data_IF_497453194584
#
_entry.id   IF_497453194584
#
_cell.length_a   1.000
_cell.length_b   1.000
_cell.length_c   1.000
_cell.angle_alpha   90.00
_cell.angle_beta   90.00
_cell.angle_gamma   90.00
#
_symmetry.space_group_name_H-M   'P 1'
#
loop_
_entity.id
_entity.type
_entity.pdbx_description
1 polymer ?
#
# COMPACT_ATOMS: atom_id res chain seq x y z
N UNK A 1 -34.07 8.98 10.87
CA UNK A 1 -33.70 10.15 8.93
C UNK A 1 -32.48 10.87 9.67
N UNK A 2 -33.17 11.91 10.28
CA UNK A 2 -32.65 13.18 10.36
C UNK A 2 -31.10 12.47 11.37
N UNK A 3 -31.19 12.19 12.21
CA UNK A 3 -29.93 11.57 13.35
C UNK A 3 -29.12 10.95 12.34
N UNK A 4 -29.40 9.71 11.58
CA UNK A 4 -28.51 8.47 10.89
C UNK A 4 -27.97 9.42 9.74
N UNK A 5 -28.42 10.42 8.74
CA UNK A 5 -27.94 11.66 7.90
C UNK A 5 -26.92 12.14 8.50
N UNK A 6 -27.12 12.71 9.55
CA UNK A 6 -25.72 13.34 10.52
C UNK A 6 -24.75 12.70 10.71
N UNK A 7 -25.31 11.04 11.39
CA UNK A 7 -24.26 10.19 11.85
C UNK A 7 -23.12 9.53 10.32
N UNK A 8 -23.70 9.60 9.41
CA UNK A 8 -22.92 9.14 7.88
C UNK A 8 -22.21 10.07 7.72
N UNK A 9 -22.48 11.58 7.32
CA UNK A 9 -22.02 12.47 7.75
C UNK A 9 -20.94 13.08 8.50
N UNK A 10 -20.95 12.24 9.66
CA UNK A 10 -20.09 12.41 10.57
C UNK A 10 -18.97 11.01 9.81
N UNK A 11 -19.25 10.04 9.46
CA UNK A 11 -18.69 9.10 9.49
C UNK A 11 -17.61 9.17 8.25
N UNK A 12 -18.62 9.94 6.91
CA UNK A 12 -17.57 10.34 5.74
C UNK A 12 -16.57 11.24 6.05
N UNK A 13 -17.03 12.50 6.29
CA UNK A 13 -15.94 13.00 7.28
C UNK A 13 -14.89 13.21 7.95
N UNK A 14 -15.06 11.75 8.73
CA UNK A 14 -13.88 11.47 9.37
C UNK A 14 -13.14 10.62 7.96
N UNK A 15 -13.92 9.19 7.36
CA UNK A 15 -13.42 8.92 6.29
C UNK A 15 -12.22 9.07 5.44
N UNK A 16 -13.05 10.61 4.67
CA UNK A 16 -12.07 11.52 3.61
C UNK A 16 -10.53 11.69 4.57
N UNK A 17 -10.64 11.99 5.53
CA UNK A 17 -9.34 12.73 6.70
C UNK A 17 -8.80 11.48 7.19
N UNK A 18 -9.19 10.88 7.46
CA UNK A 18 -8.60 9.29 7.79
C UNK A 18 -7.75 8.75 6.61
N UNK A 19 -8.35 8.53 5.28
CA UNK A 19 -7.95 8.13 4.19
C UNK A 19 -6.65 8.79 3.38
N UNK A 20 -6.99 10.34 3.21
CA UNK A 20 -6.47 11.26 2.55
C UNK A 20 -4.84 11.11 3.51
N UNK A 21 -4.73 11.73 5.22
CA UNK A 21 -3.71 10.93 6.36
C UNK A 21 -2.59 10.14 5.71
N UNK A 22 -3.10 8.85 5.36
CA UNK A 22 -2.78 7.78 5.06
C UNK A 22 -2.18 7.64 3.13
N UNK A 23 -2.82 8.30 2.44
CA UNK A 23 -2.10 8.18 1.17
C UNK A 23 -2.94 7.72 -0.21
N UNK A 24 -3.84 7.61 0.79
CA UNK A 24 -4.83 6.41 -0.09
C UNK A 24 -6.04 6.76 -0.94
N UNK A 25 -5.55 7.18 -1.95
CA UNK A 25 -5.38 8.20 -3.01
C UNK A 25 -7.22 8.11 -4.07
N UNK A 26 -7.16 6.82 -3.91
CA UNK A 26 -8.57 6.36 -4.66
C UNK A 26 -9.84 6.32 -4.20
N UNK A 27 -9.50 5.75 -2.63
CA UNK A 27 -10.43 5.55 -1.50
C UNK A 27 -10.97 7.47 -1.38
N UNK A 28 -10.20 7.71 -0.81
CA UNK A 28 -9.88 8.74 -0.20
C UNK A 28 -10.84 10.06 -1.42
N UNK A 29 -10.85 10.08 -2.67
CA UNK A 29 -10.99 10.43 -3.59
C UNK A 29 -12.65 9.81 -3.52
N UNK A 30 -13.04 8.19 -3.75
CA UNK A 30 -14.17 7.82 -3.49
C UNK A 30 -15.27 8.87 -1.81
N UNK A 31 -14.60 8.48 -1.74
CA UNK A 31 -14.84 9.35 0.19
C UNK A 31 -15.36 10.74 0.25
N UNK A 32 -14.51 11.59 -1.19
CA UNK A 32 -14.59 12.91 -1.17
C UNK A 32 -15.89 12.88 -2.33
N UNK A 33 -15.87 12.62 -3.19
CA UNK A 33 -17.23 12.01 -3.99
C UNK A 33 -18.60 11.97 -3.32
N UNK A 34 -18.52 11.00 -2.94
CA UNK A 34 -19.29 10.58 -1.71
C UNK A 34 -19.77 11.74 -0.92
N UNK A 35 -19.56 12.39 -0.25
CA UNK A 35 -19.65 13.08 1.07
C UNK A 35 -19.88 14.82 -0.15
N UNK A 36 -19.26 14.82 -1.20
CA UNK A 36 -19.63 16.11 -2.03
C UNK A 36 -21.12 15.82 -2.68
N UNK A 37 -21.46 14.90 -2.61
CA UNK A 37 -22.93 14.56 -3.21
C UNK A 37 -24.05 15.04 -2.05
N UNK A 38 -23.54 15.46 -0.81
CA UNK A 38 -24.45 15.89 0.31
C UNK A 38 -25.01 17.16 -0.18
N UNK A 39 -26.03 17.41 0.37
CA UNK A 39 -26.82 18.59 0.52
C UNK A 39 -25.73 20.01 1.12
N UNK A 40 -25.55 20.79 0.80
CA UNK A 40 -24.64 21.90 1.36
C UNK A 40 -25.47 22.11 3.02
N UNK A 41 -26.32 22.05 3.10
CA UNK A 41 -27.24 22.19 4.12
C UNK A 41 -26.72 21.34 5.78
N UNK A 42 -26.42 20.03 5.04
CA UNK A 42 -25.92 18.66 5.79
C UNK A 42 -24.05 18.60 5.90
N UNK A 43 -23.68 19.32 5.14
CA UNK A 43 -22.12 19.42 5.33
C UNK A 43 -21.46 20.79 6.07
N UNK A 44 -22.38 21.59 5.96
CA UNK A 44 -22.20 22.97 7.12
C UNK A 44 -22.51 22.55 8.68
N UNK A 45 -23.58 21.77 8.81
CA UNK A 45 -23.64 21.13 10.44
C UNK A 45 -22.53 20.39 10.73
N UNK A 46 -21.63 19.55 9.63
CA UNK A 46 -20.91 18.83 9.98
C UNK A 46 -19.43 19.25 10.02
N UNK A 47 -19.63 20.37 9.27
CA UNK A 47 -18.19 21.31 9.60
C UNK A 47 -17.77 22.36 10.67
N UNK A 48 -19.05 22.86 11.96
CA UNK A 48 -18.53 23.21 13.41
C UNK A 48 -17.90 22.48 14.19
N UNK A 49 -17.56 20.86 13.52
CA UNK A 49 -17.05 19.88 14.69
C UNK A 49 -15.68 19.75 14.50
N UNK A 50 -14.63 20.78 15.63
CA UNK A 50 -13.24 21.26 15.18
C UNK A 50 -12.86 20.15 15.04
N UNK A 51 -11.43 20.15 13.71
CA UNK A 51 -10.36 19.58 13.97
C UNK A 51 -9.66 19.96 15.31
N UNK A 52 -9.40 18.85 16.16
CA UNK A 52 -9.09 18.58 17.44
C UNK A 52 -6.86 18.52 17.09
N UNK A 53 -6.34 19.80 16.37
CA UNK A 53 -5.13 20.14 16.34
C UNK A 53 -4.39 19.49 17.35
N UNK A 54 -5.01 18.74 18.30
CA UNK A 54 -4.03 18.92 19.48
C UNK A 54 -3.06 17.99 19.66
N UNK A 55 -2.88 16.54 18.64
CA UNK A 55 -2.69 15.63 18.53
C UNK A 55 -1.59 14.76 17.95
N UNK A 56 -0.51 15.83 17.51
CA UNK A 56 0.22 15.44 16.79
C UNK A 56 1.89 16.31 16.72
N UNK A 57 2.94 16.21 17.90
CA UNK A 57 4.40 16.58 17.45
C UNK A 57 4.79 16.50 15.96
N UNK A 58 4.18 17.49 14.96
CA UNK A 58 4.75 17.45 13.50
C UNK A 58 6.42 17.38 13.62
N UNK A 59 6.89 16.83 13.90
CA UNK A 59 8.37 17.23 13.26
C UNK A 59 8.59 17.62 11.64
N UNK A 60 7.39 17.21 11.06
CA UNK A 60 7.23 17.45 9.57
C UNK A 60 7.56 16.03 9.03
N UNK A 61 8.04 15.26 9.34
CA UNK A 61 8.53 13.63 8.16
C UNK A 61 6.74 13.03 8.03
N UNK A 62 5.72 13.10 8.64
CA UNK A 62 4.58 12.57 8.14
C UNK A 62 4.58 13.54 6.47
N UNK A 63 4.16 14.76 6.68
CA UNK A 63 4.06 15.80 5.81
C UNK A 63 5.24 15.34 4.55
N UNK A 64 6.34 15.19 4.95
CA UNK A 64 7.65 14.83 3.90
C UNK A 64 7.43 13.88 2.96
N UNK A 65 6.95 12.55 4.16
CA UNK A 65 6.95 11.26 3.69
C UNK A 65 5.75 11.55 2.53
N UNK A 66 4.34 12.30 2.85
CA UNK A 66 2.91 12.63 1.82
C UNK A 66 3.77 13.02 0.55
N UNK A 67 4.59 14.33 0.72
CA UNK A 67 4.98 15.21 -0.73
C UNK A 67 5.50 14.02 -1.54
N UNK A 68 6.79 13.24 -0.84
CA UNK A 68 7.39 11.94 -1.39
C UNK A 68 6.28 10.78 -2.30
N UNK A 69 5.44 10.45 -1.62
CA UNK A 69 3.81 9.96 -1.99
C UNK A 69 3.46 10.57 -3.12
N UNK A 70 3.58 11.67 -3.47
CA UNK A 70 2.58 12.17 -4.42
C UNK A 70 3.32 12.29 -5.35
N UNK A 71 4.30 12.54 -5.43
CA UNK A 71 5.56 12.64 -6.40
C UNK A 71 6.12 11.18 -6.85
N UNK A 72 5.15 10.13 -6.31
CA UNK A 72 5.49 8.79 -6.58
C UNK A 72 6.91 8.20 -6.09
N UNK A 73 7.29 8.56 -5.36
CA UNK A 73 9.23 8.33 -4.82
C UNK A 73 8.91 7.99 -3.42
N UNK A 74 7.99 6.41 -3.59
CA UNK A 74 7.50 5.80 -2.40
C UNK A 74 9.19 5.25 -1.31
N UNK A 75 10.26 4.90 -2.16
CA UNK A 75 11.25 4.83 -1.60
C UNK A 75 12.07 5.71 -0.36
N UNK A 76 11.62 7.01 -1.17
CA UNK A 76 12.21 8.25 0.15
C UNK A 76 11.11 8.52 0.63
N UNK A 77 9.78 8.36 0.52
CA UNK A 77 9.00 8.05 1.59
C UNK A 77 8.95 6.67 2.90
N UNK A 78 9.45 5.55 2.42
CA UNK A 78 9.56 5.00 3.44
C UNK A 78 10.93 5.06 4.42
N UNK A 79 11.64 5.64 3.58
CA UNK A 79 12.94 5.99 4.23
C UNK A 79 13.14 6.83 5.20
N UNK A 80 12.37 8.13 5.20
CA UNK A 80 12.26 9.16 5.66
C UNK A 80 11.50 8.75 6.88
N UNK A 81 10.14 8.08 6.93
CA UNK A 81 9.76 7.63 8.34
C UNK A 81 10.64 6.69 8.85
N UNK A 82 11.57 5.52 8.14
CA UNK A 82 11.97 4.91 9.09
C UNK A 82 13.29 5.23 9.98
N UNK A 83 13.72 6.53 9.37
CA UNK A 83 14.76 7.13 10.29
C UNK A 83 14.06 8.28 11.46
N UNK A 84 13.16 7.96 11.23
CA UNK A 84 12.22 8.74 12.64
C UNK A 84 12.93 8.00 14.05
N UNK A 85 13.35 8.72 14.89
CA UNK A 85 13.68 8.27 16.63
C UNK A 85 12.27 8.08 17.06
N UNK A 86 12.09 7.72 18.22
CA UNK A 86 10.94 7.52 18.77
C UNK A 86 10.03 6.20 18.22
N UNK A 87 8.75 6.34 18.90
CA UNK A 87 7.79 5.62 18.58
C UNK A 87 6.93 5.96 17.04
N UNK A 88 6.70 5.82 16.35
CA UNK A 88 5.83 5.42 15.21
C UNK A 88 4.01 5.99 15.84
N UNK A 89 3.68 7.05 14.87
CA UNK A 89 1.89 7.42 15.22
C UNK A 89 1.84 5.90 14.41
N UNK A 90 0.32 5.37 14.57
CA UNK A 90 -0.46 4.38 13.76
C UNK A 90 -0.38 4.69 12.30
N UNK A 91 -0.53 6.61 11.87
CA UNK A 91 -0.43 7.08 10.55
C UNK A 91 0.54 6.47 10.00
N UNK A 92 1.91 7.21 10.86
CA UNK A 92 2.90 6.84 10.24
C UNK A 92 3.62 5.52 10.28
N UNK A 93 3.36 4.38 11.09
CA UNK A 93 3.61 3.14 11.01
C UNK A 93 3.10 2.67 9.45
N UNK A 94 1.56 3.09 9.02
CA UNK A 94 0.74 3.08 8.15
C UNK A 94 1.63 3.50 7.09
N UNK A 95 2.04 4.80 6.84
CA UNK A 95 2.27 5.30 5.75
C UNK A 95 3.87 4.49 5.42
N UNK A 96 4.90 4.62 6.27
CA UNK A 96 6.17 3.71 5.93
C UNK A 96 6.01 2.45 5.52
N UNK A 97 5.28 1.64 6.14
CA UNK A 97 4.86 0.35 5.14
C UNK A 97 4.38 0.12 4.06
N UNK A 98 3.29 1.11 3.88
CA UNK A 98 2.62 1.20 2.80
C UNK A 98 3.62 1.78 1.41
N UNK A 99 4.46 2.84 1.57
CA UNK A 99 5.03 3.38 0.85
C UNK A 99 6.23 2.17 0.73
N UNK A 100 6.94 1.66 1.37
CA UNK A 100 7.95 0.34 1.40
C UNK A 100 7.47 -0.66 0.30
N UNK A 101 6.03 -1.05 0.43
CA UNK A 101 5.05 -1.93 -0.21
C UNK A 101 5.12 -1.66 -1.62
N UNK A 102 4.75 -0.33 -1.93
CA UNK A 102 4.31 0.61 -3.29
C UNK A 102 6.00 0.92 -4.07
N UNK A 103 6.91 0.64 -3.32
CA UNK A 103 8.17 0.90 -3.98
C UNK A 103 8.73 -0.11 -4.56
N UNK A 104 8.50 -1.44 -3.33
CA UNK A 104 8.60 -2.98 -3.92
C UNK A 104 7.64 -3.53 -5.39
N UNK A 105 6.08 -2.89 -5.62
CA UNK A 105 5.80 -2.85 -6.49
C UNK A 105 5.60 -2.56 -7.56
N UNK A 106 7.04 -1.18 -7.62
CA UNK A 106 7.40 -0.56 -8.68
C UNK A 106 8.86 -1.11 -9.30
N UNK A 107 9.56 -1.76 -8.08
CA UNK A 107 10.67 -2.26 -8.36
C UNK A 107 10.34 -3.61 -9.41
N UNK A 108 8.79 -4.34 -8.92
CA UNK A 108 8.83 -5.60 -9.78
C UNK A 108 8.51 -5.61 -10.96
N UNK A 109 7.55 -4.37 -11.09
CA UNK A 109 6.90 -3.63 -12.49
C UNK A 109 8.31 -3.61 -13.81
N UNK A 110 9.43 -2.64 -12.82
CA UNK A 110 10.82 -2.60 -13.82
C UNK A 110 11.19 -3.39 -13.71
N UNK A 111 11.65 -4.28 -13.38
CA UNK A 111 12.24 -6.06 -13.34
C UNK A 111 11.58 -6.71 -14.45
N UNK A 112 10.31 -6.62 -14.50
CA UNK A 112 9.57 -7.25 -15.27
C UNK A 112 9.34 -6.72 -17.03
N UNK A 113 9.30 -5.33 -16.96
CA UNK A 113 9.73 -4.65 -17.86
C UNK A 113 11.21 -5.23 -18.50
N UNK A 114 12.16 -5.07 -17.92
CA UNK A 114 13.90 -5.44 -18.02
C UNK A 114 13.66 -6.70 -18.65
N UNK A 115 13.02 -7.83 -17.93
CA UNK A 115 12.79 -9.20 -18.91
C UNK A 115 12.41 -9.24 -20.16
N UNK A 116 11.27 -8.69 -20.15
CA UNK A 116 10.56 -8.45 -21.68
C UNK A 116 11.41 -7.78 -22.51
N UNK A 117 11.62 -6.64 -22.32
CA UNK A 117 13.20 -6.33 -23.37
C UNK A 117 14.01 -6.71 -23.35
N UNK A 118 14.74 -7.89 -22.87
CA UNK A 118 15.96 -8.96 -23.44
C UNK A 118 15.28 -10.22 -23.69
N UNK A 119 14.20 -10.71 -23.46
CA UNK A 119 13.86 -11.66 -24.48
C UNK A 119 13.35 -10.99 -25.89
N UNK A 120 13.04 -10.16 -26.23
CA UNK A 120 12.79 -9.73 -26.83
C UNK A 120 14.19 -9.03 -28.06
N UNK A 121 14.99 -8.72 -27.12
CA UNK A 121 16.14 -8.53 -27.81
C UNK A 121 16.92 -9.67 -28.08
N UNK A 122 16.75 -10.87 -27.44
CA UNK A 122 17.56 -11.91 -27.83
C UNK A 122 16.83 -12.93 -29.00
N UNK A 123 15.76 -12.49 -29.09
CA UNK A 123 14.83 -13.29 -30.09
C UNK A 123 15.13 -12.35 -31.22
N UNK A 124 15.59 -11.29 -31.25
CA UNK A 124 15.74 -10.26 -32.60
C UNK A 124 17.45 -10.66 -32.97
N UNK A 125 18.14 -10.45 -31.83
CA UNK A 125 19.91 -10.77 -32.32
C UNK A 125 19.77 -12.26 -33.17
N UNK A 126 18.93 -13.57 -32.46
CA UNK A 126 19.29 -14.50 -33.00
C UNK A 126 18.50 -14.84 -34.60
N UNK A 127 17.60 -13.84 -34.55
CA UNK A 127 16.81 -14.13 -36.11
C UNK A 127 17.71 -13.20 -36.67
N UNK A 128 18.88 -12.32 -36.68
CA UNK A 128 19.84 -11.32 -37.17
C UNK A 128 20.57 -12.64 -37.80
N UNK A 129 21.14 -12.95 -36.57
CA UNK A 129 22.40 -13.93 -36.74
C UNK A 129 22.36 -15.29 -37.66
N UNK A 130 20.87 -15.84 -37.71
CA UNK A 130 20.38 -16.55 -38.75
C UNK A 130 20.76 -16.56 -40.12
N UNK A 131 21.64 -15.64 -40.70
CA UNK A 131 22.25 -15.13 -41.84
C UNK A 131 23.73 -15.81 -42.29
N UNK A 132 24.19 -15.85 -40.98
CA UNK A 132 25.83 -15.76 -40.60
C UNK A 132 25.80 -17.42 -39.86
N UNK A 133 25.46 -18.63 -40.67
CA UNK A 133 26.51 -20.24 -40.46
C UNK A 133 26.84 -20.63 -38.92
N UNK A 134 26.50 -21.79 -38.87
CA UNK A 134 26.92 -23.00 -37.47
C UNK A 134 26.07 -22.66 -36.43
N UNK A 135 25.62 -24.16 -35.95
CA UNK A 135 25.56 -25.07 -35.02
C UNK A 135 25.80 -24.74 -33.64
N UNK A 136 24.78 -24.27 -32.90
CA UNK A 136 25.33 -24.67 -31.37
C UNK A 136 24.42 -25.39 -30.37
N UNK A 137 24.64 -26.53 -29.68
CA UNK A 137 23.60 -27.26 -29.40
C UNK A 137 22.83 -26.54 -28.42
N UNK A 138 21.54 -27.46 -28.31
CA UNK A 138 20.52 -26.78 -27.45
C UNK A 138 20.22 -27.40 -26.33
N UNK A 139 20.74 -26.82 -25.31
CA UNK A 139 20.78 -26.64 -24.04
C UNK A 139 19.67 -25.63 -23.73
N UNK A 140 18.49 -26.39 -23.87
CA UNK A 140 16.80 -25.57 -23.65
C UNK A 140 16.99 -25.57 -22.04
N UNK A 141 17.60 -24.39 -21.25
CA UNK A 141 17.53 -24.50 -20.03
C UNK A 141 15.69 -24.43 -19.73
N UNK A 142 15.12 -24.85 -18.82
CA UNK A 142 13.99 -24.99 -18.32
C UNK A 142 13.53 -22.82 -17.85
N UNK A 143 12.96 -22.51 -19.26
CA UNK A 143 12.01 -21.36 -18.72
C UNK A 143 11.98 -21.75 -17.10
N UNK A 144 12.18 -21.52 -15.61
CA UNK A 144 11.57 -21.46 -14.64
C UNK A 144 11.44 -19.44 -14.77
N UNK A 145 9.82 -19.92 -14.90
CA UNK A 145 8.37 -18.73 -14.43
C UNK A 145 9.67 -17.48 -13.32
N UNK A 146 10.79 -16.98 -13.53
CA UNK A 146 10.93 -15.99 -12.36
C UNK A 146 10.08 -14.77 -12.55
N UNK A 147 8.81 -15.12 -11.57
CA UNK A 147 7.93 -14.66 -10.97
C UNK A 147 8.28 -13.48 -10.53
N UNK A 148 8.61 -12.38 -11.39
CA UNK A 148 9.21 -11.07 -10.60
C UNK A 148 8.18 -10.57 -9.16
N UNK A 149 9.02 -10.42 -8.39
CA UNK A 149 7.72 -10.73 -6.55
C UNK A 149 8.22 -9.48 -5.99
N UNK A 150 7.44 -8.76 -5.46
CA UNK A 150 7.91 -7.63 -4.42
C UNK A 150 9.33 -7.83 -3.42
N UNK A 151 10.45 -7.43 -3.60
CA UNK A 151 11.42 -7.03 -2.90
C UNK A 151 11.49 -7.40 -1.93
N UNK A 152 10.13 -6.08 -1.10
CA UNK A 152 10.02 -6.25 0.29
C UNK A 152 9.40 -6.91 1.05
N UNK A 153 8.56 -8.00 0.18
CA UNK A 153 7.59 -8.93 0.75
C UNK A 153 7.75 -9.13 2.11
N UNK A 154 8.82 -10.00 2.21
CA UNK A 154 9.27 -10.17 3.33
C UNK A 154 9.46 -9.83 4.47
N UNK A 155 10.24 -8.48 4.49
CA UNK A 155 9.86 -7.35 5.51
C UNK A 155 8.72 -7.33 6.17
N UNK A 156 8.07 -7.01 5.38
CA UNK A 156 7.19 -6.14 5.20
C UNK A 156 6.13 -6.83 6.17
N UNK A 157 6.37 -8.69 5.85
CA UNK A 157 5.05 -9.69 6.54
C UNK A 157 6.23 -9.66 8.32
N UNK A 158 7.50 -10.05 8.09
CA UNK A 158 7.65 -9.82 9.54
C UNK A 158 7.67 -8.50 10.12
N UNK A 159 7.59 -7.32 9.65
CA UNK A 159 7.20 -6.31 10.64
C UNK A 159 6.11 -5.81 10.77
N UNK A 160 5.12 -6.45 9.90
CA UNK A 160 3.62 -6.45 10.40
C UNK A 160 2.98 -7.72 11.36
N UNK A 161 3.75 -8.60 11.51
CA UNK A 161 3.64 -9.51 12.27
C UNK A 161 3.78 -9.21 13.77
N UNK A 162 5.11 -8.64 13.45
CA UNK A 162 5.75 -7.84 14.76
C UNK A 162 4.80 -7.14 15.40
N UNK A 163 4.23 -6.45 14.53
CA UNK A 163 3.34 -5.01 15.09
C UNK A 163 2.01 -5.65 15.46
N UNK A 164 1.71 -6.76 14.68
CA UNK A 164 0.16 -7.42 15.09
C UNK A 164 0.41 -8.58 16.02
N UNK A 165 1.63 -8.63 17.31
CA UNK A 165 1.55 -9.52 18.11
C UNK A 165 1.77 -8.58 19.27
N UNK A 166 1.72 -7.24 18.98
CA UNK A 166 1.46 -6.01 19.94
C UNK A 166 0.65 -5.84 19.81
N UNK A 167 -0.20 -6.03 21.49
CA UNK A 167 -1.96 -4.93 21.36
C UNK A 167 -2.12 -3.84 21.19
N UNK A 168 -2.98 -3.72 20.30
CA UNK A 168 -3.52 -1.88 19.63
C UNK A 168 -2.23 -1.43 18.74
N UNK A 169 -0.77 -2.28 18.48
CA UNK A 169 0.19 -1.58 17.43
C UNK A 169 -0.72 -1.10 16.23
N UNK A 170 -1.62 -2.20 15.64
CA UNK A 170 -2.41 -2.09 14.53
C UNK A 170 -3.71 -1.01 14.45
N UNK A 171 -4.25 -0.31 13.76
CA UNK A 171 -5.31 0.49 13.46
C UNK A 171 -5.53 -0.36 11.85
N UNK A 172 -6.98 -0.53 12.18
CA UNK A 172 -7.61 -0.79 11.03
C UNK A 172 -6.88 -0.92 9.71
N UNK A 173 -6.37 0.35 9.37
CA UNK A 173 -5.24 0.58 7.84
C UNK A 173 -4.36 -0.68 8.04
N UNK A 174 -3.40 -0.37 9.09
CA UNK A 174 -2.06 -1.59 9.26
C UNK A 174 -2.81 -2.71 8.97
N UNK A 175 -3.93 -3.16 9.73
CA UNK A 175 -4.72 -4.97 9.78
C UNK A 175 -5.29 -5.23 8.01
N UNK A 176 -5.87 -4.18 7.63
CA UNK A 176 -6.16 -4.36 6.29
C UNK A 176 -4.47 -4.21 5.15
N UNK A 177 -3.51 -3.52 5.12
CA UNK A 177 -2.39 -4.27 4.44
C UNK A 177 -1.77 -5.04 4.91
N UNK A 178 -1.52 -5.34 6.46
CA UNK A 178 -0.94 -7.00 6.29
C UNK A 178 -2.01 -8.19 5.47
N UNK A 179 -3.33 -7.77 5.65
CA UNK A 179 -3.96 -8.70 5.09
C UNK A 179 -3.45 -8.77 3.33
N UNK A 180 -3.56 -7.51 2.45
CA UNK A 180 -3.19 -7.41 1.27
C UNK A 180 -1.58 -8.10 1.20
N UNK A 181 -0.37 -7.98 2.29
CA UNK A 181 1.06 -8.25 1.94
C UNK A 181 1.09 -9.77 2.19
N UNK A 182 0.17 -10.36 3.28
CA UNK A 182 0.05 -11.67 3.38
C UNK A 182 -0.65 -12.38 2.56
N UNK A 183 -1.43 -11.87 1.27
CA UNK A 183 -2.55 -12.10 0.35
C UNK A 183 -1.34 -12.21 -1.06
N UNK A 184 -0.40 -11.40 -1.17
CA UNK A 184 0.61 -11.37 -2.05
C UNK A 184 1.88 -11.95 -2.06
N UNK A 185 1.87 -12.64 -0.80
CA UNK A 185 2.95 -13.78 -0.66
C UNK A 185 2.91 -14.55 -0.93
N UNK A 186 1.77 -15.18 -1.22
CA UNK A 186 1.47 -16.80 -2.11
C UNK A 186 1.80 -17.92 -1.13
N UNK A 187 1.60 -17.76 0.07
CA UNK A 187 1.94 -18.78 1.14
C UNK A 187 0.32 -19.51 0.83
N UNK A 188 0.61 -21.24 0.53
CA UNK A 188 -0.38 -22.04 0.24
C UNK A 188 -1.35 -22.27 1.24
N UNK A 189 -2.42 -22.66 0.59
CA UNK A 189 -3.97 -21.70 0.30
C UNK A 189 -5.05 -22.04 1.76
N UNK A 190 -4.42 -22.83 2.89
CA UNK A 190 -5.87 -23.02 3.77
C UNK A 190 -5.23 -22.12 5.38
N UNK A 191 -4.20 -22.20 5.70
CA UNK A 191 -4.05 -21.86 6.75
C UNK A 191 -3.79 -20.09 6.71
N UNK A 192 -3.18 -19.87 6.17
CA UNK A 192 -3.38 -18.32 5.32
C UNK A 192 -4.20 -17.81 5.02
N UNK A 193 -5.42 -18.17 4.27
CA UNK A 193 -6.82 -17.86 4.50
C UNK A 193 -7.02 -17.85 5.37
N UNK A 194 -6.96 -18.40 6.38
CA UNK A 194 -7.87 -18.37 7.68
C UNK A 194 -7.57 -17.10 8.19
N UNK A 195 -6.00 -16.55 7.94
CA UNK A 195 -5.50 -16.22 9.13
C UNK A 195 -5.78 -14.50 8.53
N UNK A 196 -5.78 -14.08 6.69
CA UNK A 196 -6.15 -13.39 5.90
C UNK A 196 -7.79 -13.09 6.58
N UNK A 197 -8.55 -13.77 6.42
CA UNK A 197 -10.06 -13.32 6.45
C UNK A 197 -10.26 -13.23 7.76
N UNK A 198 -9.25 -13.21 8.91
CA UNK A 198 -9.48 -12.97 10.20
C UNK A 198 -9.16 -11.54 10.55
N UNK A 199 -7.68 -10.97 9.41
CA UNK A 199 -7.24 -9.84 9.78
C UNK A 199 -8.54 -8.77 9.05
N UNK A 200 -8.65 -9.06 7.92
CA UNK A 200 -10.28 -8.48 7.45
C UNK A 200 -11.05 -8.45 8.68
N UNK A 201 -11.29 -8.86 9.24
CA UNK A 201 -12.49 -9.00 10.01
C UNK A 201 -11.90 -7.96 11.06
N UNK A 202 -11.09 -8.03 11.81
CA UNK A 202 -10.53 -7.48 12.82
C UNK A 202 -10.41 -6.02 12.08
N UNK A 203 -9.65 -5.71 11.06
CA UNK A 203 -9.97 -4.95 10.45
C UNK A 203 -11.15 -3.31 10.36
N UNK A 204 -11.97 -4.30 9.76
CA UNK A 204 -13.65 -4.19 9.79
C UNK A 204 -13.95 -3.66 11.33
N UNK A 205 -13.90 -4.33 12.49
CA UNK A 205 -13.95 -3.98 13.24
C UNK A 205 -13.94 -3.00 14.38
N UNK A 206 -12.66 -2.94 13.64
CA UNK A 206 -12.03 -1.30 14.63
C UNK A 206 -12.70 0.31 13.72
N UNK A 207 -13.23 0.33 12.44
CA UNK A 207 -14.11 1.18 11.49
C UNK A 207 -15.65 1.72 12.33
#
# INVERSE_FOLDING_TARGET
MRNELATWTAQLAAAREALSIRGLSHAASFACELYASLPLSVRENASSVQVDHSAAPSDGLLLLAKSYMDLQEYARASHVLGQKQGALTDVEFFVLHYARYLAGERRKEQLSMEMKTHSGWIILTFAASFLFTYHIPSHVGASQKQTTSNPHLKDLLRDLADADASPNQLDAFGLYLYAVVLKQAGFEHTTVHALYVQLLQRSLALF
#
